data_IF_255105042996
#
_entry.id   IF_255105042996
#
_cell.length_a   1.000
_cell.length_b   1.000
_cell.length_c   1.000
_cell.angle_alpha   90.00
_cell.angle_beta   90.00
_cell.angle_gamma   90.00
#
_symmetry.space_group_name_H-M   'P 1'
#
loop_
_entity.id
_entity.type
_entity.pdbx_description
1 polymer ?
#
# COMPACT_ATOMS: atom_id res chain seq x y z
N UNK A 1 10.29 -14.39 5.73
CA UNK A 1 11.17 -13.64 5.52
C UNK A 1 11.14 -12.65 6.41
N UNK A 2 11.47 -12.70 7.92
CA UNK A 2 11.86 -12.34 9.62
C UNK A 2 11.70 -10.83 9.09
N UNK A 3 10.83 -10.17 8.70
CA UNK A 3 10.32 -8.96 8.16
C UNK A 3 9.28 -8.14 9.52
N UNK A 4 9.03 -7.24 9.35
CA UNK A 4 8.03 -6.85 10.17
C UNK A 4 6.65 -5.83 9.13
N UNK A 5 5.66 -5.68 10.18
CA UNK A 5 4.48 -5.65 9.40
C UNK A 5 3.78 -3.70 10.80
N UNK A 6 3.21 -3.10 10.08
CA UNK A 6 2.41 -2.22 10.95
C UNK A 6 1.43 -2.17 10.32
N UNK A 7 0.08 -1.58 10.74
CA UNK A 7 -0.74 -1.12 10.40
C UNK A 7 -0.35 0.59 10.68
N UNK A 8 -1.11 1.03 9.58
CA UNK A 8 -0.51 2.65 9.40
C UNK A 8 -1.48 3.29 9.67
N UNK A 9 -1.70 4.63 10.31
CA UNK A 9 -2.85 5.52 10.66
C UNK A 9 -1.91 6.67 10.49
N UNK A 10 -2.94 8.01 9.95
CA UNK A 10 -1.96 9.35 9.82
C UNK A 10 -2.83 9.99 11.28
N UNK A 11 -1.86 10.82 12.13
CA UNK A 11 -2.29 11.15 13.15
C UNK A 11 -2.91 12.55 12.88
N UNK A 12 -4.66 13.08 12.53
CA UNK A 12 -5.32 13.95 11.90
C UNK A 12 -5.51 14.21 10.63
N UNK A 13 -4.74 13.04 9.79
CA UNK A 13 -5.25 13.10 8.30
C UNK A 13 -5.73 11.61 7.65
N UNK A 14 -6.44 11.83 6.73
CA UNK A 14 -6.93 10.49 5.93
C UNK A 14 -5.45 10.14 5.00
N UNK A 15 -6.10 9.17 4.55
CA UNK A 15 -5.56 8.15 3.65
C UNK A 15 -4.09 7.55 3.78
N UNK A 16 -3.93 7.61 4.49
CA UNK A 16 -2.63 6.94 4.82
C UNK A 16 -3.11 5.09 4.22
N UNK A 17 -1.51 4.54 3.47
CA UNK A 17 -1.96 2.99 3.06
C UNK A 17 -1.85 2.26 4.49
N UNK A 18 -2.93 1.03 3.76
CA UNK A 18 -3.10 0.07 5.28
C UNK A 18 -1.86 -0.75 6.08
N UNK A 19 -0.78 -0.52 5.24
CA UNK A 19 0.39 -1.35 5.81
C UNK A 19 1.55 -0.88 4.95
N UNK A 20 2.53 -0.82 6.79
CA UNK A 20 3.87 -0.61 6.05
C UNK A 20 4.48 -2.26 6.27
N UNK A 21 5.43 -2.11 5.41
CA UNK A 21 5.90 -3.62 5.20
C UNK A 21 7.70 -3.41 5.11
N UNK A 22 8.26 -3.82 6.54
CA UNK A 22 9.96 -4.40 6.52
C UNK A 22 10.44 -5.22 6.37
N UNK A 23 11.54 -5.52 5.59
CA UNK A 23 12.14 -6.67 5.25
C UNK A 23 13.81 -6.60 5.18
N UNK A 24 13.99 -7.03 6.47
CA UNK A 24 15.90 -6.92 6.09
C UNK A 24 16.07 -6.96 5.25
N UNK A 25 17.39 -6.07 4.58
CA UNK A 25 17.81 -5.83 3.65
C UNK A 25 17.32 -5.60 2.07
N UNK A 26 15.87 -4.96 2.29
CA UNK A 26 15.24 -4.80 1.26
C UNK A 26 14.54 -3.29 1.72
N UNK A 27 14.55 -2.63 0.80
CA UNK A 27 13.56 -1.45 0.98
C UNK A 27 11.97 -1.19 1.12
N UNK A 28 11.84 -0.87 2.62
CA UNK A 28 10.37 -0.57 3.25
C UNK A 28 9.56 -0.15 1.82
N UNK A 29 8.18 -1.64 1.67
CA UNK A 29 6.94 -0.98 1.26
C UNK A 29 5.64 -0.72 1.70
N UNK A 30 5.17 0.36 1.09
CA UNK A 30 3.37 0.31 1.84
C UNK A 30 3.03 -0.19 0.89
N UNK A 31 1.80 -0.73 1.73
CA UNK A 31 0.37 -1.66 0.80
C UNK A 31 -0.64 -1.14 1.31
N UNK A 32 -1.50 -0.67 0.26
CA UNK A 32 -2.76 -0.44 0.22
C UNK A 32 -3.97 -1.80 -0.15
N UNK A 33 -4.67 -2.41 0.35
CA UNK A 33 -5.39 -3.62 0.76
C UNK A 33 -6.79 -4.02 -0.20
N UNK A 34 -7.06 -4.33 -1.38
CA UNK A 34 -8.58 -3.73 -1.32
C UNK A 34 -9.03 -5.28 -1.69
N UNK A 35 -10.14 -5.43 -1.55
CA UNK A 35 -11.04 -6.96 -1.51
C UNK A 35 -10.95 -7.26 -2.81
N UNK A 36 -10.86 -8.43 -3.52
CA UNK A 36 -10.54 -9.44 -4.73
C UNK A 36 -11.25 -8.77 -5.37
N UNK A 37 -10.42 -8.78 -6.39
CA UNK A 37 -10.68 -7.92 -7.60
C UNK A 37 -11.23 -6.43 -7.77
N UNK A 38 -10.69 -6.04 -6.63
CA UNK A 38 -10.79 -3.92 -6.57
C UNK A 38 -9.79 -3.52 -6.76
N UNK A 39 -8.75 -4.17 -6.99
CA UNK A 39 -7.46 -3.00 -7.13
C UNK A 39 -7.59 -2.68 -8.56
N UNK A 40 -7.88 -3.01 -9.77
CA UNK A 40 -8.32 -2.63 -10.97
C UNK A 40 -9.67 -1.39 -10.74
N UNK A 41 -10.45 -1.30 -10.17
CA UNK A 41 -11.09 -0.33 -9.89
C UNK A 41 -10.85 0.94 -9.06
N UNK A 42 -9.67 0.68 -8.34
CA UNK A 42 -9.31 1.85 -7.29
C UNK A 42 -9.01 2.66 -8.42
N UNK A 43 -9.00 4.07 -7.65
CA UNK A 43 -9.99 4.37 -6.42
C UNK A 43 -11.18 5.14 -7.04
N UNK A 44 -12.09 3.79 -6.35
CA UNK A 44 -13.48 3.79 -6.73
C UNK A 44 -14.81 4.99 -6.14
N UNK A 45 -14.04 5.46 -4.98
CA UNK A 45 -15.39 6.50 -4.18
C UNK A 45 -14.23 7.88 -3.89
N UNK A 46 -14.73 8.61 -2.79
CA UNK A 46 -14.62 9.55 -2.47
C UNK A 46 -13.37 9.62 -2.04
N UNK A 47 -13.40 8.51 -0.76
CA UNK A 47 -11.95 8.02 0.47
C UNK A 47 -11.07 7.79 -0.39
N UNK A 48 -11.25 6.91 -0.94
CA UNK A 48 -9.91 6.12 -2.17
C UNK A 48 -9.68 7.04 -3.25
N UNK A 49 -10.49 8.12 -3.39
CA UNK A 49 -9.64 9.42 -3.96
C UNK A 49 -8.74 10.03 -3.43
N UNK A 50 -8.54 10.05 -1.81
CA UNK A 50 -7.95 10.54 -1.18
C UNK A 50 -6.86 9.47 -0.69
N UNK A 51 -7.05 8.75 -0.93
CA UNK A 51 -5.82 7.63 -0.72
C UNK A 51 -4.67 7.67 -1.97
N UNK A 52 -5.40 7.47 -2.97
CA UNK A 52 -4.98 7.59 -4.33
C UNK A 52 -3.81 9.03 -4.13
N UNK A 53 -3.94 9.87 -4.54
CA UNK A 53 -3.79 10.86 -4.37
C UNK A 53 -2.28 11.53 -3.41
N UNK A 54 -2.45 10.37 -2.07
CA UNK A 54 -1.30 10.48 -0.83
C UNK A 54 -0.46 9.11 -1.82
N UNK A 55 -0.62 8.58 -1.89
CA UNK A 55 0.18 7.18 -2.46
C UNK A 55 0.66 8.31 -3.54
N UNK A 56 0.39 8.78 -4.57
CA UNK A 56 1.13 9.76 -5.76
C UNK A 56 2.03 10.65 -4.72
N UNK A 57 1.87 11.50 -3.64
CA UNK A 57 2.53 12.24 -3.47
C UNK A 57 4.13 11.32 -2.33
N UNK A 58 3.53 10.28 -2.20
CA UNK A 58 4.47 9.26 -1.60
C UNK A 58 5.40 8.76 -2.60
N UNK A 59 4.88 8.29 -3.77
CA UNK A 59 5.87 7.82 -4.47
C UNK A 59 6.60 8.78 -5.44
N UNK A 60 5.82 10.44 -5.68
CA UNK A 60 7.01 11.30 -5.69
C UNK A 60 7.96 11.92 -5.15
N UNK A 61 8.05 11.38 -3.30
CA UNK A 61 9.04 11.22 -2.68
C UNK A 61 10.05 9.90 -2.65
N UNK A 62 9.65 9.22 -3.73
CA UNK A 62 10.35 7.83 -3.92
C UNK A 62 10.26 6.98 -2.88
N UNK A 63 9.08 6.99 -2.14
CA UNK A 63 8.31 5.67 -1.74
C UNK A 63 7.57 4.70 -2.69
N UNK A 64 7.97 3.46 -2.06
CA UNK A 64 7.17 2.75 -2.61
C UNK A 64 5.87 2.14 -2.26
N UNK A 65 4.74 2.45 -3.40
CA UNK A 65 3.51 2.00 -2.47
C UNK A 65 2.98 1.39 -3.48
N UNK A 66 2.22 0.46 -3.24
CA UNK A 66 1.51 -0.98 -3.98
C UNK A 66 0.45 -1.01 -3.59
N UNK A 67 -0.57 -1.28 -4.89
CA UNK A 67 -1.81 -1.64 -4.04
C UNK A 67 -2.09 -3.28 -4.86
N UNK A 68 -2.75 -3.75 -3.78
CA UNK A 68 -2.79 -5.45 -4.12
C UNK A 68 -4.47 -5.80 -3.05
N UNK A 69 -5.11 -6.71 -3.71
CA UNK A 69 -6.70 -7.39 -3.69
C UNK A 69 -7.07 -8.74 -3.68
N UNK A 70 -4.96 -9.26 -3.65
CA UNK A 70 -5.16 -10.77 -3.48
C UNK A 70 -3.32 -11.40 -3.04
N UNK A 71 -3.49 -12.89 -2.49
CA UNK A 71 -2.15 -13.14 -2.36
C UNK A 71 -1.02 -13.38 -3.39
N UNK A 72 -1.48 -13.68 -4.20
CA UNK A 72 -0.74 -13.77 -5.25
C UNK A 72 -0.05 -12.30 -5.90
N UNK A 73 -0.63 -11.31 -5.71
CA UNK A 73 -0.76 -9.97 -5.53
C UNK A 73 0.62 -9.54 -4.94
N UNK A 74 0.45 -10.08 -3.53
CA UNK A 74 1.50 -10.03 -2.95
C UNK A 74 2.83 -10.49 -3.14
N UNK A 75 2.87 -11.69 -3.13
CA UNK A 75 3.38 -12.40 -3.50
C UNK A 75 4.34 -12.02 -5.06
N UNK A 76 3.66 -11.75 -5.82
CA UNK A 76 4.40 -10.29 -7.17
C UNK A 76 5.05 -9.87 -6.81
N UNK A 77 4.52 -8.62 -5.61
CA UNK A 77 5.23 -7.59 -5.62
C UNK A 77 6.59 -7.89 -4.53
N UNK A 78 7.10 -9.11 -3.68
CA UNK A 78 7.76 -9.39 -2.99
C UNK A 78 8.89 -10.36 -3.77
N UNK A 79 8.34 -11.10 -4.78
CA UNK A 79 9.40 -11.15 -5.83
C UNK A 79 9.25 -13.11 -5.56
N UNK A 80 7.87 -13.76 -5.25
CA UNK A 80 7.93 -14.98 -5.06
C UNK A 80 7.02 -15.25 -6.40
#
# INVERSE_FOLDING_TARGET
MGGEVRKVQWIGRNGAPDRLVMLPARPQIWFELKAPGKAATFPANAHERVQHREHERMRAMGQRVEVVDSYAGVDKVLGW
#
